data_IF_090712177234
#
_entry.id   IF_090712177234
#
_cell.length_a   1.000
_cell.length_b   1.000
_cell.length_c   1.000
_cell.angle_alpha   90.00
_cell.angle_beta   90.00
_cell.angle_gamma   90.00
#
_symmetry.space_group_name_H-M   'P 1'
#
loop_
_entity.id
_entity.type
_entity.pdbx_description
1 polymer ?
#
# COMPACT_ATOMS: atom_id res chain seq x y z
N UNK A 1 -2.50 -9.84 11.05
CA UNK A 1 -3.07 -10.29 9.74
C UNK A 1 -1.20 -9.87 9.56
N UNK A 2 -0.45 -11.34 9.66
CA UNK A 2 0.81 -11.46 9.11
C UNK A 2 0.92 -11.71 7.86
N UNK A 3 1.99 -11.66 6.70
CA UNK A 3 2.68 -12.56 6.02
C UNK A 3 3.69 -11.43 5.40
N UNK A 4 4.69 -12.00 4.79
CA UNK A 4 4.95 -12.87 3.83
C UNK A 4 6.77 -12.99 4.01
N UNK A 5 6.89 -14.32 4.04
CA UNK A 5 8.81 -14.20 3.54
C UNK A 5 9.01 -14.68 1.90
N UNK A 6 9.86 -14.09 1.44
CA UNK A 6 10.00 -14.59 -0.19
C UNK A 6 11.89 -14.44 0.08
N UNK A 7 11.81 -15.33 -0.85
CA UNK A 7 13.31 -15.58 -0.98
C UNK A 7 14.03 -15.33 -2.49
N UNK A 8 12.73 -13.99 -3.27
CA UNK A 8 12.78 -13.89 -4.42
C UNK A 8 12.04 -12.69 -4.68
N UNK A 9 12.32 -11.77 -5.80
CA UNK A 9 12.09 -10.48 -6.07
C UNK A 9 10.85 -9.96 -5.85
N UNK A 10 10.38 -8.74 -5.12
CA UNK A 10 9.43 -8.09 -5.47
C UNK A 10 9.85 -6.97 -6.07
N UNK A 11 9.40 -6.39 -6.80
CA UNK A 11 9.61 -4.82 -7.15
C UNK A 11 9.12 -3.82 -7.80
N UNK A 12 8.24 -2.78 -7.64
CA UNK A 12 7.07 -1.85 -7.83
C UNK A 12 7.38 -0.23 -7.34
N UNK A 13 7.54 0.49 -8.09
CA UNK A 13 7.58 1.64 -8.22
C UNK A 13 6.29 2.17 -7.68
N UNK A 14 5.96 3.23 -6.98
CA UNK A 14 4.52 3.96 -6.51
C UNK A 14 4.60 5.66 -6.82
N UNK A 15 3.88 6.03 -7.05
CA UNK A 15 4.12 7.81 -6.99
C UNK A 15 3.83 8.79 -5.60
N UNK A 16 4.67 8.86 -4.86
CA UNK A 16 4.63 9.67 -3.51
C UNK A 16 3.59 10.88 -3.60
N UNK A 17 3.17 11.32 -4.50
CA UNK A 17 2.44 12.44 -4.90
C UNK A 17 0.91 11.91 -4.38
N UNK A 18 0.53 10.07 -4.79
CA UNK A 18 -0.52 9.34 -4.07
C UNK A 18 -0.22 8.97 -2.61
N UNK A 19 0.64 8.60 -2.25
CA UNK A 19 1.67 8.15 -0.77
C UNK A 19 1.24 9.11 0.45
N UNK A 20 1.75 10.15 -0.03
CA UNK A 20 2.12 10.97 1.06
C UNK A 20 1.16 11.78 1.91
N UNK A 21 0.17 12.08 0.99
CA UNK A 21 -0.98 12.88 1.89
C UNK A 21 -2.12 11.77 2.86
N UNK A 22 -2.08 10.63 1.90
CA UNK A 22 -2.67 9.33 2.58
C UNK A 22 -1.34 9.12 3.87
N UNK A 23 -0.24 9.21 3.94
CA UNK A 23 0.34 9.18 5.53
C UNK A 23 -0.23 9.69 6.28
N UNK A 24 -0.26 10.87 5.64
CA UNK A 24 -0.85 12.20 6.61
C UNK A 24 -1.66 12.14 7.54
N UNK A 25 -2.76 10.98 7.36
CA UNK A 25 -4.27 11.01 8.10
C UNK A 25 -3.86 9.43 8.93
N UNK A 26 -2.97 8.69 8.74
CA UNK A 26 -2.51 7.97 9.93
C UNK A 26 -1.96 8.28 11.26
N UNK A 27 -2.75 8.18 12.07
CA UNK A 27 -2.05 8.26 13.50
C UNK A 27 -1.32 7.13 14.34
N UNK A 28 0.00 7.28 14.63
CA UNK A 28 0.89 6.31 15.61
C UNK A 28 0.07 4.91 16.01
N UNK A 29 -1.08 4.84 15.90
CA UNK A 29 -1.40 3.40 16.80
C UNK A 29 -2.36 3.10 15.36
N UNK A 30 -2.67 3.71 14.37
CA UNK A 30 -3.33 2.94 13.55
C UNK A 30 -2.59 1.79 12.88
N UNK A 31 -3.61 0.72 11.86
CA UNK A 31 -3.30 -0.29 11.12
C UNK A 31 -3.32 -0.17 9.99
N UNK A 32 -2.72 -0.59 9.37
CA UNK A 32 -2.96 -0.70 8.16
C UNK A 32 -2.61 -1.81 7.30
N UNK A 33 -3.09 -2.68 6.51
CA UNK A 33 -2.44 -3.83 5.39
C UNK A 33 -2.02 -3.58 4.69
N UNK A 34 -0.95 -3.48 4.09
CA UNK A 34 -0.40 -3.31 2.62
C UNK A 34 -0.42 -5.02 2.08
N UNK A 35 -0.34 -5.04 0.77
CA UNK A 35 -0.50 -5.94 0.04
C UNK A 35 0.31 -5.45 -1.43
N UNK A 36 1.24 -6.02 -2.07
CA UNK A 36 2.22 -5.40 -3.02
C UNK A 36 2.86 -6.80 -3.46
N UNK A 37 3.36 -6.95 -4.71
CA UNK A 37 3.98 -7.76 -5.62
C UNK A 37 3.96 -7.16 -6.84
N UNK A 38 5.01 -7.82 -7.95
CA UNK A 38 5.83 -7.76 -9.00
C UNK A 38 4.90 -6.86 -10.23
N UNK A 39 3.53 -7.37 -10.31
CA UNK A 39 2.62 -6.94 -11.34
C UNK A 39 1.30 -6.62 -10.59
N UNK A 40 1.51 -6.19 -9.33
CA UNK A 40 -0.05 -6.19 -8.61
C UNK A 40 0.00 -4.72 -7.85
N UNK A 41 -1.05 -3.91 -8.57
CA UNK A 41 -1.56 -2.85 -7.79
C UNK A 41 -1.39 -2.96 -6.42
N UNK A 42 -0.92 -1.68 -5.90
CA UNK A 42 -0.72 -1.53 -3.99
C UNK A 42 -1.68 -1.78 -3.75
N UNK A 43 -2.43 -2.41 -2.81
CA UNK A 43 -3.58 -2.54 -2.03
C UNK A 43 -3.18 -1.79 -0.98
N UNK A 44 -4.09 -1.12 -0.22
CA UNK A 44 -4.16 -0.58 1.35
C UNK A 44 -5.39 -0.77 1.97
N UNK A 45 -5.85 -1.76 2.89
CA UNK A 45 -6.91 -1.99 3.80
C UNK A 45 -6.30 -1.39 5.44
N UNK A 46 -7.28 -0.07 5.46
CA UNK A 46 -6.77 0.20 6.72
C UNK A 46 -8.25 0.45 7.40
N UNK A 47 -8.50 0.61 8.79
CA UNK A 47 -10.09 1.03 9.15
C UNK A 47 -10.16 2.69 9.61
N UNK A 48 -11.04 3.87 9.96
CA UNK A 48 -11.21 4.64 10.78
C UNK A 48 -12.17 5.02 11.98
N UNK A 49 -12.03 5.54 12.59
CA UNK A 49 -12.96 5.66 14.02
C UNK A 49 -13.50 4.52 14.46
N UNK A 50 -12.21 4.01 15.04
CA UNK A 50 -12.37 2.53 15.43
C UNK A 50 -13.69 1.56 14.95
N UNK A 51 -13.26 1.27 13.62
CA UNK A 51 -14.35 0.85 12.95
C UNK A 51 -15.24 0.83 12.40
N UNK A 52 -15.62 2.35 12.39
CA UNK A 52 -17.19 3.06 11.88
C UNK A 52 -16.80 2.94 10.15
N UNK A 53 -15.95 2.82 9.50
CA UNK A 53 -15.63 2.89 8.24
C UNK A 53 -14.33 1.83 8.00
N UNK A 54 -14.31 0.94 6.71
CA UNK A 54 -13.34 0.65 5.85
C UNK A 54 -12.90 1.16 4.81
N UNK A 55 -11.81 1.26 4.67
CA UNK A 55 -11.10 1.95 2.96
C UNK A 55 -10.32 0.93 2.89
N UNK A 56 -10.58 0.47 1.19
CA UNK A 56 -9.57 -0.39 0.07
C UNK A 56 -9.18 0.69 -0.86
N UNK A 57 -7.56 1.35 -0.62
CA UNK A 57 -7.43 2.10 -1.65
C UNK A 57 -5.86 0.98 -2.64
N UNK A 58 -6.37 1.24 -3.55
CA UNK A 58 -5.56 0.60 -4.98
C UNK A 58 -4.61 1.76 -5.71
N UNK A 59 -3.20 1.51 -5.87
CA UNK A 59 -2.67 2.24 -6.45
C UNK A 59 -1.50 1.86 -7.60
N UNK A 60 -1.82 1.81 -8.83
CA UNK A 60 -1.11 0.98 -9.60
C UNK A 60 0.39 1.54 -9.44
N UNK A 61 1.26 0.43 -9.80
CA UNK A 61 2.81 0.81 -10.33
C UNK A 61 3.30 1.45 -11.56
N UNK A 62 4.22 1.91 -11.05
CA UNK A 62 5.11 2.67 -12.37
C UNK A 62 5.35 1.84 -13.40
N UNK A 63 5.08 1.95 -14.69
CA UNK A 63 5.94 0.95 -15.32
C UNK A 63 7.06 1.71 -15.87
N UNK A 64 8.27 0.71 -15.69
CA UNK A 64 9.43 1.52 -15.75
C UNK A 64 9.80 0.74 -17.59
N UNK A 65 10.51 2.27 -18.52
CA UNK A 65 10.59 2.19 -19.38
C UNK A 65 11.87 1.28 -19.42
N UNK A 66 12.12 0.22 -20.08
CA UNK A 66 13.70 -0.24 -20.28
C UNK A 66 13.71 1.04 -21.15
N UNK A 67 15.11 1.33 -21.11
CA UNK A 67 15.74 2.53 -22.06
C UNK A 67 16.95 1.69 -22.33
#
# INVERSE_FOLDING_TARGET
MDELICDGAARSQYSLTYLEPLSRRFGPSDKVTIQFGENFPLAMNFTFEDGAGEVDYFLAPRVESDY
#
